data_IF_848051850794
#
_entry.id   IF_848051850794
#
_cell.length_a   1.000
_cell.length_b   1.000
_cell.length_c   1.000
_cell.angle_alpha   90.00
_cell.angle_beta   90.00
_cell.angle_gamma   90.00
#
_symmetry.space_group_name_H-M   'P 1'
#
loop_
_entity.id
_entity.type
_entity.pdbx_description
1 polymer ?
#
# COMPACT_ATOMS: atom_id res chain seq x y z
N UNK A 1 -15.15 24.05 16.38
CA UNK A 1 -16.23 22.71 16.77
C UNK A 1 -17.80 23.10 16.68
N UNK A 2 -17.75 23.58 15.41
CA UNK A 2 -19.25 23.81 15.20
C UNK A 2 -20.40 22.35 14.60
N UNK A 3 -19.51 21.42 14.20
CA UNK A 3 -20.27 20.35 13.82
C UNK A 3 -20.34 19.31 14.95
N UNK A 4 -19.51 18.88 15.81
CA UNK A 4 -19.82 18.77 17.19
C UNK A 4 -21.17 19.19 17.96
N UNK A 5 -20.95 20.55 17.73
CA UNK A 5 -22.15 21.30 18.67
C UNK A 5 -23.12 20.96 18.24
N UNK A 6 -23.58 20.37 16.57
CA UNK A 6 -24.19 20.04 16.25
C UNK A 6 -24.85 18.80 16.74
N UNK A 7 -24.13 18.04 16.95
CA UNK A 7 -24.22 16.67 17.60
C UNK A 7 -23.85 16.19 16.07
N UNK A 8 -23.04 16.32 15.28
CA UNK A 8 -22.66 15.44 14.58
C UNK A 8 -21.37 14.54 14.92
N UNK A 9 -21.11 13.52 14.34
CA UNK A 9 -19.65 12.87 13.90
C UNK A 9 -18.72 13.00 12.88
N UNK A 10 -17.91 13.57 13.30
CA UNK A 10 -17.19 13.68 11.94
C UNK A 10 -15.53 13.00 11.60
N UNK A 11 -16.04 12.15 10.85
CA UNK A 11 -15.11 11.26 9.95
C UNK A 11 -14.64 11.65 9.45
N UNK A 12 -12.90 11.34 9.23
CA UNK A 12 -12.22 12.15 8.36
C UNK A 12 -11.97 11.29 6.97
N UNK A 13 -11.52 11.20 5.88
CA UNK A 13 -11.40 10.49 4.54
C UNK A 13 -9.63 10.16 4.69
N UNK A 14 -8.92 9.06 4.44
CA UNK A 14 -8.06 8.52 4.29
C UNK A 14 -7.16 7.85 3.32
N UNK A 15 -6.57 8.75 2.30
CA UNK A 15 -6.41 7.64 1.28
C UNK A 15 -5.21 6.92 1.58
N UNK A 16 -5.18 5.37 1.10
CA UNK A 16 -3.91 4.71 0.61
C UNK A 16 -3.25 5.30 -0.16
N UNK A 17 -3.51 5.89 -1.34
CA UNK A 17 -2.43 6.50 -2.48
C UNK A 17 -1.57 7.12 -2.23
N UNK A 18 -0.26 7.77 -2.81
CA UNK A 18 0.55 8.07 -2.56
C UNK A 18 0.70 9.47 -3.26
N UNK A 19 -0.31 9.22 -4.20
CA UNK A 19 -0.47 10.06 -5.49
C UNK A 19 0.85 10.38 -6.11
N UNK A 20 0.92 11.29 -7.63
CA UNK A 20 1.91 11.99 -8.32
C UNK A 20 1.58 12.58 -9.19
N UNK A 21 2.28 13.17 -10.44
CA UNK A 21 2.45 13.76 -11.44
C UNK A 21 3.07 13.22 -12.49
N UNK A 22 2.73 12.57 -13.36
CA UNK A 22 4.04 12.29 -14.34
C UNK A 22 3.92 13.33 -15.67
N UNK A 23 4.99 13.34 -16.71
CA UNK A 23 5.25 14.12 -17.11
C UNK A 23 4.22 14.48 -18.42
N UNK A 24 3.04 14.05 -18.69
CA UNK A 24 2.21 14.00 -19.53
C UNK A 24 1.44 12.93 -19.14
N UNK A 25 -0.17 13.07 -19.56
CA UNK A 25 -1.11 12.53 -19.43
C UNK A 25 -0.92 11.42 -19.75
N UNK A 26 0.07 10.62 -20.52
CA UNK A 26 0.25 9.47 -21.05
C UNK A 26 1.61 8.79 -20.95
N UNK A 27 2.17 9.85 -20.59
CA UNK A 27 3.92 8.40 -19.81
C UNK A 27 3.59 8.07 -18.49
N UNK A 28 4.06 6.96 -18.94
CA UNK A 28 4.68 6.01 -17.62
C UNK A 28 4.69 6.86 -16.26
N UNK A 29 4.01 6.53 -15.50
CA UNK A 29 4.98 7.06 -14.18
C UNK A 29 5.88 6.38 -13.59
N UNK A 30 6.81 7.64 -12.83
CA UNK A 30 7.81 6.71 -12.11
C UNK A 30 7.98 7.15 -10.55
N UNK A 31 8.52 6.14 -9.97
CA UNK A 31 8.66 5.78 -8.29
C UNK A 31 8.48 7.72 -8.01
N UNK A 32 9.95 8.05 -8.77
CA UNK A 32 10.32 9.45 -8.00
C UNK A 32 9.43 10.43 -8.00
N UNK A 33 8.23 10.02 -9.04
CA UNK A 33 6.81 11.15 -9.08
C UNK A 33 5.94 11.18 -8.33
N UNK A 34 6.00 10.35 -6.88
CA UNK A 34 5.17 10.59 -6.11
C UNK A 34 5.23 11.56 -4.95
N UNK A 35 4.20 12.48 -4.77
CA UNK A 35 3.85 13.41 -3.74
C UNK A 35 4.62 13.39 -2.35
N UNK A 36 4.38 11.82 -1.35
CA UNK A 36 5.19 11.67 -0.50
C UNK A 36 6.62 11.95 -0.23
N UNK A 37 7.74 12.15 -1.35
CA UNK A 37 8.65 11.98 -1.49
C UNK A 37 8.92 13.53 -0.89
N UNK A 38 8.18 14.30 -1.78
CA UNK A 38 8.63 15.85 -1.13
C UNK A 38 8.24 15.97 0.62
N UNK A 39 7.37 15.49 0.76
CA UNK A 39 6.65 15.39 2.25
C UNK A 39 8.43 14.46 2.55
N UNK A 40 8.50 13.44 2.71
CA UNK A 40 9.51 13.09 3.07
C UNK A 40 11.03 13.56 3.51
N UNK A 41 11.48 14.58 2.21
CA UNK A 41 12.04 15.22 2.16
C UNK A 41 11.93 16.73 3.05
N UNK A 42 11.34 17.27 3.09
CA UNK A 42 10.94 18.54 3.51
C UNK A 42 10.15 18.50 4.56
N UNK A 43 9.36 17.99 4.95
CA UNK A 43 8.69 18.23 6.18
C UNK A 43 8.67 17.04 7.38
N UNK A 44 9.09 15.89 7.02
CA UNK A 44 8.95 15.02 8.03
C UNK A 44 9.52 15.03 9.61
N UNK A 45 10.45 15.63 9.49
CA UNK A 45 10.74 15.97 10.93
C UNK A 45 9.83 16.85 11.45
N UNK A 46 8.60 17.41 10.89
CA UNK A 46 7.91 18.44 11.58
C UNK A 46 6.81 17.64 12.13
N UNK A 47 6.62 16.24 11.58
CA UNK A 47 5.86 14.92 11.91
C UNK A 47 6.53 14.19 12.64
N UNK A 48 7.44 14.14 12.97
CA UNK A 48 8.64 12.99 13.56
C UNK A 48 7.74 12.43 14.79
N UNK A 49 6.95 13.56 16.11
CA UNK A 49 6.05 13.34 17.14
C UNK A 49 4.79 12.19 16.56
N UNK A 50 4.21 12.09 15.40
CA UNK A 50 3.42 11.27 14.84
C UNK A 50 4.02 9.69 14.34
N UNK A 51 5.15 10.30 13.03
CA UNK A 51 5.86 9.17 12.31
C UNK A 51 6.65 8.74 13.10
N UNK A 52 7.63 8.97 13.91
CA UNK A 52 8.62 8.68 14.74
C UNK A 52 9.74 8.98 13.47
N UNK A 53 11.07 8.55 14.03
CA UNK A 53 12.47 9.16 13.66
C UNK A 53 12.01 8.68 12.30
N UNK A 54 12.99 9.50 10.73
CA UNK A 54 12.74 9.24 9.09
C UNK A 54 13.45 7.96 9.06
N UNK A 55 12.79 7.06 7.95
CA UNK A 55 13.70 5.88 7.92
C UNK A 55 14.32 6.36 7.08
N UNK A 56 15.37 5.42 6.75
CA UNK A 56 16.37 5.22 6.05
C UNK A 56 16.06 4.90 4.52
N UNK A 57 15.45 4.29 3.94
CA UNK A 57 15.17 4.31 2.30
C UNK A 57 13.78 4.80 2.85
N UNK A 58 13.78 5.86 1.44
CA UNK A 58 12.85 6.79 0.62
C UNK A 58 11.75 6.11 0.49
N UNK A 59 10.69 7.39 0.63
CA UNK A 59 9.15 6.19 -0.54
C UNK A 59 9.62 5.81 -1.37
N UNK A 60 9.98 6.10 -2.35
CA UNK A 60 9.70 4.95 -3.63
C UNK A 60 9.63 3.61 -3.09
N UNK A 61 10.94 2.88 -1.78
CA UNK A 61 10.55 1.60 -1.70
C UNK A 61 9.87 1.27 -1.11
N UNK A 62 8.53 1.94 -0.54
CA UNK A 62 7.09 1.76 -0.01
C UNK A 62 6.31 1.63 -0.38
N UNK A 63 5.98 1.53 -1.70
CA UNK A 63 5.18 1.62 -2.77
C UNK A 63 5.40 -0.40 -3.12
N UNK A 64 3.97 -0.59 -3.80
CA UNK A 64 3.42 -1.90 -4.34
C UNK A 64 4.48 -2.16 -5.12
N UNK A 65 4.73 -3.58 -5.71
CA UNK A 65 5.29 -3.71 -6.93
C UNK A 65 4.78 -4.98 -7.38
N UNK A 66 5.05 -5.12 -9.03
CA UNK A 66 4.95 -6.22 -9.86
C UNK A 66 5.95 -7.37 -9.54
N UNK A 67 5.48 -8.25 -10.53
CA UNK A 67 6.61 -9.43 -10.25
C UNK A 67 8.01 -8.76 -11.53
N UNK A 68 7.80 -7.22 -11.93
CA UNK A 68 8.65 -7.20 -13.00
C UNK A 68 9.10 -6.27 -11.90
N UNK A 69 8.94 -5.58 -11.06
CA UNK A 69 8.99 -4.59 -10.26
C UNK A 69 8.44 -3.22 -10.88
N UNK A 70 8.09 -3.15 -11.80
CA UNK A 70 6.96 -2.15 -11.91
C UNK A 70 5.81 -2.21 -11.02
N UNK A 71 4.80 -0.66 -10.90
CA UNK A 71 3.94 -0.59 -10.30
C UNK A 71 3.05 -0.19 -10.52
N UNK A 72 2.05 -0.50 -9.67
CA UNK A 72 0.63 -0.57 -10.36
C UNK A 72 0.06 0.66 -10.19
N UNK A 73 -0.47 1.82 -10.72
CA UNK A 73 -1.36 3.10 -11.10
C UNK A 73 -2.38 2.74 -11.37
N UNK A 74 -3.15 4.51 -11.25
CA UNK A 74 -4.71 4.62 -11.86
C UNK A 74 -4.44 6.01 -12.08
N UNK A 75 -4.90 6.38 -13.18
CA UNK A 75 -5.09 7.89 -13.48
C UNK A 75 -6.78 7.96 -13.31
N UNK A 76 -7.37 9.05 -13.15
CA UNK A 76 -9.08 9.33 -12.56
C UNK A 76 -9.26 10.43 -14.40
N UNK A 77 -10.58 9.73 -14.59
CA UNK A 77 -10.65 10.42 -15.51
C UNK A 77 -11.97 10.52 -15.66
N UNK A 78 -12.82 12.34 -14.84
CA UNK A 78 -14.21 12.36 -14.77
C UNK A 78 -15.15 11.74 -16.50
N UNK A 79 -16.35 11.56 -15.67
CA UNK A 79 -16.81 10.98 -17.29
C UNK A 79 -17.35 12.47 -18.89
N UNK A 80 -16.31 12.01 -19.87
CA UNK A 80 -16.30 12.80 -21.13
C UNK A 80 -15.10 13.68 -20.78
N UNK A 81 -14.07 13.62 -19.92
CA UNK A 81 -12.88 13.76 -19.83
C UNK A 81 -11.36 13.03 -20.18
N UNK A 82 -10.55 13.61 -20.78
CA UNK A 82 -9.32 12.80 -20.60
C UNK A 82 -8.62 12.56 -19.34
N UNK A 83 -8.13 12.04 -19.05
CA UNK A 83 -6.74 11.92 -17.86
C UNK A 83 -6.12 12.79 -17.93
N UNK A 84 -5.75 13.67 -16.74
CA UNK A 84 -4.74 14.33 -16.38
C UNK A 84 -3.05 13.92 -16.09
N UNK A 85 -2.25 14.70 -16.00
CA UNK A 85 -0.74 13.99 -15.34
C UNK A 85 -1.04 13.55 -14.26
N UNK A 86 -1.90 13.87 -13.59
CA UNK A 86 -2.37 12.70 -12.02
C UNK A 86 -2.14 11.51 -12.02
N UNK A 87 -1.34 10.68 -11.20
CA UNK A 87 -1.76 9.27 -10.79
C UNK A 87 -1.87 8.84 -9.29
N UNK A 88 -2.65 8.09 -9.00
CA UNK A 88 -2.54 7.30 -7.89
C UNK A 88 -1.95 6.30 -8.29
N UNK A 89 -1.11 5.92 -6.72
CA UNK A 89 -0.05 4.92 -6.64
C UNK A 89 -0.07 4.05 -5.12
N UNK A 90 -0.14 2.81 -4.76
CA UNK A 90 -0.32 2.30 -3.78
C UNK A 90 0.92 1.83 -2.87
N UNK A 91 0.59 2.35 -1.68
CA UNK A 91 2.14 1.58 -0.64
C UNK A 91 1.66 0.45 0.07
N UNK A 92 2.43 -0.45 0.19
CA UNK A 92 2.83 -1.88 0.21
C UNK A 92 2.69 -1.99 1.82
N UNK A 93 1.52 -2.49 1.97
CA UNK A 93 0.79 -3.01 3.66
C UNK A 93 1.84 -3.55 4.62
N UNK A 94 2.35 -4.97 3.74
CA UNK A 94 3.99 -5.24 4.36
C UNK A 94 4.88 -4.55 4.53
N UNK A 95 5.17 -3.69 4.26
CA UNK A 95 6.47 -2.64 4.32
C UNK A 95 6.07 -2.12 5.78
N UNK A 96 7.13 -2.40 6.73
CA UNK A 96 6.92 -1.46 8.28
C UNK A 96 6.91 0.20 8.18
N UNK A 97 7.68 0.94 7.15
CA UNK A 97 7.66 1.86 6.96
C UNK A 97 6.32 2.55 6.37
N UNK A 98 5.86 1.95 5.67
CA UNK A 98 4.48 2.59 4.77
C UNK A 98 3.47 2.88 6.23
N UNK A 99 3.26 1.25 7.19
CA UNK A 99 2.54 1.24 8.10
C UNK A 99 2.71 1.94 9.17
N UNK A 100 3.95 2.07 9.52
CA UNK A 100 3.87 3.21 10.61
C UNK A 100 4.00 4.47 9.92
N UNK A 101 3.68 5.09 8.45
CA UNK A 101 3.64 6.65 8.22
C UNK A 101 1.70 6.33 8.38
N UNK A 102 1.18 5.29 7.69
CA UNK A 102 -0.45 5.19 7.76
C UNK A 102 -0.98 5.20 9.58
N UNK A 103 -0.43 4.42 10.17
CA UNK A 103 -0.18 4.71 11.85
C UNK A 103 -0.07 6.19 12.34
N UNK A 104 0.86 7.15 11.89
CA UNK A 104 1.19 8.16 12.40
C UNK A 104 -0.06 8.97 11.97
N UNK A 105 -0.20 8.97 10.58
CA UNK A 105 -1.64 9.52 10.18
C UNK A 105 -2.86 9.71 10.30
N UNK A 106 -3.29 8.28 11.05
CA UNK A 106 -4.53 8.03 11.98
C UNK A 106 -4.42 8.51 13.33
N UNK A 107 -2.93 8.48 13.70
CA UNK A 107 -3.04 9.36 15.23
C UNK A 107 -3.19 10.52 14.99
N UNK A 108 -2.95 10.93 13.86
CA UNK A 108 -2.78 12.34 13.67
C UNK A 108 -4.09 12.95 13.91
N UNK A 109 -5.32 12.14 13.01
CA UNK A 109 -6.32 12.59 13.10
C UNK A 109 -7.29 12.33 14.04
N UNK A 110 -6.76 10.98 15.13
CA UNK A 110 -7.38 11.24 16.61
C UNK A 110 -7.43 12.23 17.10
N UNK A 111 -6.23 12.75 17.44
CA UNK A 111 -5.92 14.11 17.91
C UNK A 111 -6.25 15.55 17.50
N UNK A 112 -6.60 15.26 16.73
CA UNK A 112 -7.24 16.63 15.85
C UNK A 112 -8.76 16.94 16.49
N UNK A 113 -9.42 16.01 16.93
CA UNK A 113 -10.58 15.73 17.01
C UNK A 113 -11.17 15.43 16.48
N UNK A 114 -11.01 14.61 15.18
CA UNK A 114 -11.65 13.59 14.28
C UNK A 114 -12.08 12.38 15.18
N UNK A 115 -13.53 11.55 15.04
CA UNK A 115 -14.29 11.08 15.43
C UNK A 115 -13.81 9.72 14.75
N UNK A 116 -13.53 9.45 13.74
CA UNK A 116 -13.01 8.46 13.17
C UNK A 116 -12.33 8.68 11.45
N UNK A 117 -11.83 7.54 11.21
CA UNK A 117 -10.98 7.71 9.73
C UNK A 117 -11.74 6.75 9.04
N UNK A 118 -11.82 7.09 7.82
CA UNK A 118 -12.53 6.12 6.74
C UNK A 118 -11.35 6.04 5.70
N UNK A 119 -10.98 4.62 5.62
CA UNK A 119 -9.77 3.89 4.78
C UNK A 119 -10.57 3.99 3.81
N UNK A 120 -10.48 5.00 2.84
CA UNK A 120 -10.59 4.45 1.05
C UNK A 120 -9.66 3.64 0.41
N UNK A 121 -9.98 3.20 -0.84
CA UNK A 121 -9.36 2.29 -1.32
C UNK A 121 -8.77 1.53 -0.89
N UNK A 122 -9.00 0.55 -0.41
CA UNK A 122 -8.46 -0.83 0.31
C UNK A 122 -8.81 -1.68 -0.66
N UNK A 123 -9.24 -1.45 -1.78
CA UNK A 123 -9.06 -2.61 -2.94
C UNK A 123 -8.15 -1.74 -3.43
N UNK A 124 -6.91 -2.84 -3.17
CA UNK A 124 -5.39 -2.89 -4.11
C UNK A 124 -5.83 -3.02 -5.68
N UNK A 125 -6.47 -2.24 -5.95
CA UNK A 125 -6.48 -2.23 -7.68
C UNK A 125 -5.29 -2.19 -8.21
N UNK A 126 -4.17 -2.76 -8.16
CA UNK A 126 -3.37 -2.65 -8.45
C UNK A 126 -2.96 -4.59 -8.49
N UNK A 127 -3.68 -4.98 -7.71
CA UNK A 127 -3.26 -6.33 -7.78
C UNK A 127 -2.30 -7.11 -6.31
N UNK A 128 -1.52 -8.09 -7.01
CA UNK A 128 -0.75 -8.31 -5.48
C UNK A 128 0.63 -7.31 -5.90
N UNK A 129 1.49 -7.63 -4.13
CA UNK A 129 2.52 -6.80 -4.03
C UNK A 129 3.47 -8.16 -4.39
N UNK A 130 4.91 -8.06 -4.72
CA UNK A 130 6.17 -8.74 -4.88
C UNK A 130 6.66 -8.44 -4.06
N UNK A 131 6.83 -7.46 -3.22
CA UNK A 131 8.38 -6.82 -3.01
C UNK A 131 8.57 -7.88 -1.81
N UNK A 132 9.79 -7.47 -0.77
CA UNK A 132 10.64 -8.40 -0.17
C UNK A 132 9.90 -8.90 0.96
N UNK A 133 8.87 -7.54 1.50
CA UNK A 133 8.10 -7.76 3.04
C UNK A 133 7.13 -8.72 2.74
N UNK A 134 6.27 -8.54 1.01
CA UNK A 134 5.40 -9.52 1.03
C UNK A 134 5.91 -11.13 0.53
N UNK A 135 6.37 -11.07 0.14
CA UNK A 135 7.43 -12.14 -0.45
C UNK A 135 7.49 -13.36 1.11
N UNK A 136 8.10 -12.23 2.53
CA UNK A 136 8.37 -13.08 3.28
C UNK A 136 6.93 -13.07 4.39
N UNK A 137 5.78 -12.42 4.68
CA UNK A 137 5.11 -12.80 5.19
C UNK A 137 4.19 -13.49 4.57
N UNK A 138 4.08 -13.55 2.97
CA UNK A 138 3.66 -14.87 3.05
C UNK A 138 4.35 -15.84 2.52
N UNK A 139 5.55 -16.01 2.48
CA UNK A 139 6.16 -17.40 2.94
C UNK A 139 5.50 -18.20 4.62
N UNK A 140 5.84 -16.76 5.30
CA UNK A 140 5.45 -17.00 7.13
C UNK A 140 4.16 -17.34 7.43
N UNK A 141 3.10 -16.75 6.70
CA UNK A 141 2.10 -17.72 6.56
C UNK A 141 1.54 -18.86 6.11
N UNK A 142 2.14 -19.39 4.86
CA UNK A 142 2.25 -20.61 4.28
C UNK A 142 2.88 -21.71 5.36
N UNK A 143 3.90 -21.44 6.41
CA UNK A 143 4.45 -22.03 7.31
C UNK A 143 3.64 -22.13 8.42
N UNK A 144 2.94 -21.13 8.42
CA UNK A 144 1.88 -20.96 9.87
C UNK A 144 0.77 -22.14 9.50
N UNK A 145 0.21 -21.77 8.22
CA UNK A 145 -1.16 -22.33 8.26
C UNK A 145 -1.21 -23.03 6.98
N UNK A 146 -0.52 -23.66 6.36
CA UNK A 146 -0.59 -24.84 5.18
C UNK A 146 0.47 -26.10 6.01
N UNK A 147 -0.16 -26.97 6.78
CA UNK A 147 0.83 -28.10 7.01
C UNK A 147 1.71 -28.98 5.42
N UNK A 148 2.91 -29.06 6.04
CA UNK A 148 3.97 -29.62 4.95
C UNK A 148 3.33 -30.60 3.63
N UNK A 149 2.41 -31.78 4.62
CA UNK A 149 1.50 -32.86 4.02
C UNK A 149 0.98 -32.18 2.73
N UNK A 150 0.07 -31.49 3.31
CA UNK A 150 -0.85 -31.17 2.78
C UNK A 150 -0.85 -30.23 1.16
N UNK A 151 0.42 -29.55 1.68
CA UNK A 151 1.68 -28.44 0.57
C UNK A 151 1.61 -29.63 -0.42
N UNK A 152 2.63 -30.73 0.39
CA UNK A 152 2.80 -32.14 -1.02
C UNK A 152 1.99 -32.45 -1.86
N UNK A 153 0.73 -33.04 -1.24
CA UNK A 153 -0.17 -33.04 -1.45
C UNK A 153 -1.03 -32.69 -2.92
N UNK A 154 -1.16 -31.27 -2.42
CA UNK A 154 -2.02 -30.27 -3.41
C UNK A 154 -0.58 -29.83 -4.78
N UNK A 155 0.29 -29.23 -4.27
CA UNK A 155 1.24 -28.58 -4.45
C UNK A 155 2.62 -29.42 -4.95
N UNK A 156 2.71 -30.07 -4.82
CA UNK A 156 4.31 -30.98 -4.62
C UNK A 156 5.20 -30.17 -3.52
N UNK A 157 4.97 -29.37 -2.75
CA UNK A 157 6.24 -28.43 -1.77
C UNK A 157 5.69 -28.75 -0.43
N UNK A 158 6.67 -29.00 0.21
CA UNK A 158 6.87 -29.44 1.92
C UNK A 158 7.75 -28.64 2.46
N UNK A 159 8.37 -27.75 1.58
CA UNK A 159 9.15 -26.92 2.16
C UNK A 159 9.11 -25.40 1.41
N UNK A 160 8.70 -24.39 2.54
CA UNK A 160 8.24 -23.10 1.36
C UNK A 160 9.10 -22.15 1.50
N UNK A 161 10.53 -22.45 1.92
CA UNK A 161 11.42 -21.14 2.06
C UNK A 161 11.98 -20.07 0.50
N UNK A 162 11.92 -21.39 -0.41
CA UNK A 162 11.90 -21.03 -1.54
C UNK A 162 11.07 -21.17 -2.79
N UNK A 163 9.69 -20.73 -2.62
CA UNK A 163 8.61 -21.10 -3.39
C UNK A 163 8.29 -19.98 -4.29
N UNK A 164 8.36 -20.41 -5.52
CA UNK A 164 7.67 -19.24 -6.17
C UNK A 164 6.56 -18.54 -6.14
N UNK A 165 5.88 -16.99 -6.19
CA UNK A 165 5.02 -16.25 -5.85
C UNK A 165 4.14 -16.69 -7.09
N UNK A 166 2.99 -17.23 -7.09
CA UNK A 166 1.94 -17.17 -7.87
C UNK A 166 1.60 -15.78 -8.87
N UNK A 167 1.92 -15.47 -10.01
CA UNK A 167 1.60 -14.67 -10.92
C UNK A 167 0.57 -14.10 -11.21
N UNK A 168 -0.38 -15.80 -11.76
CA UNK A 168 -1.35 -15.48 -12.58
C UNK A 168 -2.80 -16.85 -12.17
N UNK A 169 -3.63 -16.98 -12.54
CA UNK A 169 -4.41 -17.59 -12.04
C UNK A 169 -3.91 -19.19 -12.66
N UNK A 170 -4.45 -20.14 -11.67
CA UNK A 170 -3.85 -21.40 -11.76
C UNK A 170 -2.26 -21.95 -11.25
N UNK A 171 -1.74 -20.89 -11.30
CA UNK A 171 -0.04 -20.79 -10.19
C UNK A 171 -0.17 -21.51 -8.60
N UNK A 172 0.52 -22.47 -8.63
CA UNK A 172 0.60 -22.59 -6.86
C UNK A 172 0.52 -21.47 -5.96
N UNK A 173 -0.25 -21.62 -5.24
CA UNK A 173 -1.04 -21.22 -4.01
C UNK A 173 -1.58 -19.90 -4.63
N UNK A 174 -2.08 -19.74 -5.60
CA UNK A 174 -2.82 -18.06 -6.59
C UNK A 174 -4.04 -18.28 -5.26
N UNK A 175 -5.17 -19.42 -4.80
CA UNK A 175 -6.22 -19.45 -4.14
C UNK A 175 -5.54 -20.04 -3.08
N UNK A 176 -6.57 -19.03 -1.48
CA UNK A 176 -6.53 -20.53 -0.15
C UNK A 176 -6.80 -21.57 -0.46
N UNK A 177 -5.93 -22.52 0.10
CA UNK A 177 -6.49 -23.70 0.39
C UNK A 177 -7.14 -23.82 1.18
N UNK A 178 -8.52 -24.18 0.39
CA UNK A 178 -10.16 -24.21 1.26
C UNK A 178 -9.79 -26.12 0.43
#
# INVERSE_FOLDING_TARGET
>A
DSYHEQGYIVLRYLSTSLNGDSETPTSEPQKEQIHLLKFYREQWENFADYLGPKPAADPTTWMMVRPDDSFPYYRYAPYGQETDEGFEAWGCPDNPDYVRYMEGKIRAQAETGIDGSYVDWTHIAGGTCYCKYTRENFIAYLKEKLPAAAGQAKYGISNYDNIVLPQQRGDNFWMEWV
#
